data_IF_364272085436
#
_entry.id   IF_364272085436
#
_cell.length_a   1.000
_cell.length_b   1.000
_cell.length_c   1.000
_cell.angle_alpha   90.00
_cell.angle_beta   90.00
_cell.angle_gamma   90.00
#
_symmetry.space_group_name_H-M   'P 1'
#
loop_
_entity.id
_entity.type
_entity.pdbx_description
1 polymer ?
#
# COMPACT_ATOMS: atom_id res chain seq x y z
N UNK A 1 11.23 15.64 -6.06
CA UNK A 1 10.70 14.31 -5.40
C UNK A 1 11.30 13.34 -5.52
N UNK A 2 10.80 12.96 -6.23
CA UNK A 2 11.25 11.38 -6.52
C UNK A 2 12.91 11.06 -7.07
N UNK A 3 13.05 11.68 -8.42
CA UNK A 3 14.18 11.99 -8.66
C UNK A 3 15.52 12.55 -7.54
N UNK A 4 15.29 12.98 -6.62
CA UNK A 4 16.08 13.71 -5.21
C UNK A 4 15.83 12.40 -4.67
N UNK A 5 14.92 11.55 -3.99
CA UNK A 5 15.31 10.16 -3.37
C UNK A 5 15.60 9.24 -4.13
N UNK A 6 15.48 8.97 -5.20
CA UNK A 6 16.42 7.73 -6.28
C UNK A 6 17.87 8.56 -5.98
N UNK A 7 18.42 9.47 -6.33
CA UNK A 7 19.76 10.39 -6.50
C UNK A 7 20.14 9.82 -4.61
N UNK A 8 19.65 9.79 -4.39
CA UNK A 8 20.10 9.56 -2.93
C UNK A 8 20.12 8.19 -2.53
N UNK A 9 19.40 7.38 -3.07
CA UNK A 9 19.34 5.60 -2.89
C UNK A 9 20.42 5.65 -3.87
N UNK A 10 20.88 5.55 -4.99
CA UNK A 10 22.20 5.94 -5.79
C UNK A 10 23.55 5.83 -5.46
N UNK A 11 23.27 6.91 -4.31
CA UNK A 11 24.54 7.46 -3.76
C UNK A 11 25.04 6.85 -2.55
N UNK A 12 24.06 5.29 -2.05
CA UNK A 12 24.26 4.30 -0.95
C UNK A 12 24.85 3.29 -1.72
N UNK A 13 26.45 3.34 -1.32
CA UNK A 13 27.23 1.97 -2.08
C UNK A 13 26.80 0.75 -1.23
N UNK A 14 26.31 0.86 -0.06
CA UNK A 14 25.68 -0.58 0.96
C UNK A 14 25.03 -1.30 -0.05
N UNK A 15 25.28 -2.32 0.50
CA UNK A 15 24.23 -3.77 -0.17
C UNK A 15 22.93 -3.83 0.31
N UNK A 16 22.73 -3.03 1.01
CA UNK A 16 21.29 -3.02 1.66
C UNK A 16 20.37 -2.61 0.81
N UNK A 17 19.16 -2.83 0.67
CA UNK A 17 17.85 -2.30 0.16
C UNK A 17 17.08 -1.47 0.41
N UNK A 18 16.89 -0.78 -0.83
CA UNK A 18 16.34 0.33 -1.15
C UNK A 18 15.13 0.54 -1.31
N UNK A 19 13.73 0.42 -0.57
CA UNK A 19 12.90 0.71 -0.81
C UNK A 19 11.77 2.03 -1.65
N UNK A 20 11.23 2.17 -2.75
CA UNK A 20 11.03 3.49 -2.81
C UNK A 20 9.51 3.53 -2.98
N UNK A 21 8.63 3.62 -2.20
CA UNK A 21 7.53 3.17 -2.14
C UNK A 21 6.54 4.71 -2.48
N UNK A 22 5.75 4.42 -3.56
CA UNK A 22 4.97 5.34 -3.91
C UNK A 22 3.13 5.52 -4.04
N UNK A 23 2.68 5.66 -2.71
CA UNK A 23 1.19 5.82 -2.25
C UNK A 23 0.79 7.00 -3.01
N UNK A 24 -0.55 6.50 -3.69
CA UNK A 24 -1.28 7.02 -4.31
C UNK A 24 -2.14 6.62 -5.78
N UNK A 25 -3.13 7.30 -6.32
CA UNK A 25 -3.83 6.58 -7.62
C UNK A 25 -3.21 6.83 -8.73
N UNK A 26 -3.17 5.53 -9.83
CA UNK A 26 -1.91 5.72 -11.12
C UNK A 26 -2.96 6.55 -11.67
N UNK A 27 -2.24 7.16 -12.81
CA UNK A 27 -2.70 7.93 -13.97
C UNK A 27 -2.15 8.07 -15.01
N UNK A 28 -2.76 7.68 -16.18
CA UNK A 28 -1.78 7.12 -17.48
C UNK A 28 -0.48 8.14 -17.74
N UNK A 29 -1.10 9.30 -17.51
CA UNK A 29 0.32 10.52 -17.83
C UNK A 29 1.51 10.30 -17.00
N UNK A 30 1.16 9.99 -16.26
CA UNK A 30 2.72 9.92 -15.26
C UNK A 30 3.40 8.65 -15.04
N UNK A 31 2.32 7.38 -14.62
CA UNK A 31 3.04 6.32 -14.89
C UNK A 31 3.73 5.76 -16.65
N UNK A 32 3.21 6.30 -17.51
CA UNK A 32 4.03 5.89 -18.75
C UNK A 32 5.64 6.66 -18.68
N UNK A 33 5.69 7.63 -18.25
CA UNK A 33 6.72 8.46 -17.89
C UNK A 33 7.86 7.51 -17.04
N UNK A 34 7.29 6.72 -16.71
CA UNK A 34 7.94 5.61 -15.34
C UNK A 34 8.54 4.13 -16.50
N UNK A 35 8.02 4.14 -17.45
CA UNK A 35 8.13 2.46 -18.18
C UNK A 35 9.56 2.24 -18.30
N UNK A 36 10.40 3.27 -18.39
CA UNK A 36 11.89 3.26 -18.20
C UNK A 36 12.67 2.72 -17.47
N UNK A 37 12.24 2.61 -16.11
CA UNK A 37 12.84 2.64 -14.48
C UNK A 37 11.32 1.41 -14.04
N UNK A 38 10.70 0.79 -14.90
CA UNK A 38 10.11 -0.69 -14.80
C UNK A 38 10.16 -1.51 -15.49
N UNK A 39 10.56 -1.36 -16.91
CA UNK A 39 11.37 -2.32 -17.33
C UNK A 39 12.94 -2.96 -17.02
N UNK A 40 13.63 -3.58 -17.97
CA UNK A 40 14.63 -4.20 -17.67
C UNK A 40 16.16 -3.34 -17.37
N UNK A 41 15.61 -2.27 -17.81
CA UNK A 41 16.46 -1.25 -18.02
C UNK A 41 17.10 -0.50 -16.73
N UNK A 42 15.51 -0.73 -16.00
CA UNK A 42 16.07 0.06 -14.62
C UNK A 42 16.63 1.65 -14.38
N UNK A 43 16.14 2.14 -15.54
CA UNK A 43 16.74 3.66 -15.67
C UNK A 43 15.44 4.42 -15.73
N UNK A 44 15.38 5.42 -14.44
CA UNK A 44 14.75 6.64 -14.70
C UNK A 44 15.38 7.54 -15.57
N UNK A 45 14.33 8.43 -16.55
CA UNK A 45 14.79 9.92 -17.34
C UNK A 45 13.99 10.55 -16.57
N UNK A 46 15.04 11.72 -16.29
CA UNK A 46 14.15 12.90 -15.77
C UNK A 46 13.43 14.12 -16.77
N UNK A 47 12.81 14.85 -16.54
CA UNK A 47 12.41 15.93 -17.90
C UNK A 47 13.93 16.53 -18.05
N UNK A 48 14.71 16.67 -17.30
CA UNK A 48 15.88 17.29 -17.55
C UNK A 48 16.88 16.88 -18.16
N UNK A 49 16.69 15.54 -18.63
CA UNK A 49 17.27 14.94 -19.50
C UNK A 49 18.50 14.10 -18.63
N UNK A 50 18.01 14.03 -17.15
CA UNK A 50 18.86 13.10 -16.56
C UNK A 50 18.78 11.66 -16.04
N UNK A 51 19.54 10.36 -16.89
CA UNK A 51 19.25 9.52 -16.56
C UNK A 51 20.03 8.65 -15.57
N UNK A 52 19.00 8.39 -14.54
CA UNK A 52 19.70 7.78 -13.00
C UNK A 52 19.38 6.28 -13.28
N UNK A 53 20.12 5.12 -13.10
CA UNK A 53 20.11 3.87 -12.93
C UNK A 53 19.60 3.18 -11.86
N UNK A 54 18.83 2.53 -11.92
CA UNK A 54 18.67 2.10 -10.46
C UNK A 54 20.20 0.82 -10.11
N UNK A 55 20.17 0.54 -9.09
CA UNK A 55 21.31 -0.47 -8.38
C UNK A 55 20.25 -1.39 -8.70
N UNK A 56 21.35 -3.43 -8.13
CA UNK A 56 20.34 -4.05 -7.97
C UNK A 56 19.50 -4.39 -6.20
N UNK A 57 20.31 -3.55 -5.56
CA UNK A 57 19.05 -3.20 -4.35
C UNK A 57 18.42 -2.44 -4.17
N UNK A 58 18.04 -1.52 -5.20
CA UNK A 58 16.97 -0.94 -5.05
C UNK A 58 15.55 -1.34 -6.10
N UNK A 59 14.40 -1.23 -4.67
CA UNK A 59 13.05 -1.71 -5.24
C UNK A 59 11.76 -0.52 -5.54
N UNK A 60 11.02 -0.48 -6.61
CA UNK A 60 10.05 0.35 -6.59
C UNK A 60 8.76 -0.43 -5.89
N UNK A 61 8.10 0.23 -5.41
CA UNK A 61 6.51 -0.10 -5.28
C UNK A 61 5.16 0.45 -5.14
N UNK A 62 4.34 0.51 -5.33
CA UNK A 62 3.26 1.31 -5.96
C UNK A 62 2.23 0.59 -5.03
N UNK A 63 1.75 1.41 -4.13
CA UNK A 63 0.42 1.57 -3.35
C UNK A 63 -0.58 2.21 -3.97
N UNK A 64 -1.83 1.27 -4.75
CA UNK A 64 -2.55 1.67 -5.55
C UNK A 64 -4.23 1.00 -5.28
N UNK A 65 -5.17 1.52 -5.06
CA UNK A 65 -6.44 1.30 -5.20
C UNK A 65 -6.82 0.37 -6.21
N UNK A 66 -6.97 1.48 -7.62
CA UNK A 66 -6.88 0.30 -8.71
C UNK A 66 -5.87 0.87 -9.75
N UNK A 67 -6.01 -0.21 -11.15
CA UNK A 67 -5.03 0.39 -12.18
C UNK A 67 -6.17 0.83 -13.25
N UNK A 68 -7.68 0.99 -12.95
CA UNK A 68 -8.58 1.17 -14.16
C UNK A 68 -7.82 2.31 -15.53
N UNK A 69 -7.21 2.96 -15.17
CA UNK A 69 -6.28 3.83 -15.87
C UNK A 69 -4.73 3.60 -16.30
N UNK A 70 -4.36 2.19 -15.99
CA UNK A 70 -3.22 1.90 -16.00
C UNK A 70 -3.35 1.24 -17.70
N UNK A 71 -2.53 1.03 -18.83
CA UNK A 71 -2.27 0.38 -19.45
C UNK A 71 -1.98 -1.30 -19.68
N UNK A 72 -1.99 -2.15 -19.71
CA UNK A 72 -2.16 -3.64 -19.59
C UNK A 72 -0.62 -3.59 -19.95
N UNK A 73 -0.12 -3.20 -20.92
CA UNK A 73 1.65 -3.16 -21.52
C UNK A 73 2.75 -2.00 -20.26
N UNK A 74 2.15 -1.21 -19.35
CA UNK A 74 2.40 -0.44 -18.16
C UNK A 74 2.56 -1.93 -16.80
N UNK A 75 1.45 -2.81 -16.55
CA UNK A 75 1.21 -3.37 -15.69
C UNK A 75 2.11 -4.76 -16.00
N UNK A 76 2.37 -4.92 -17.30
CA UNK A 76 3.05 -6.47 -17.64
C UNK A 76 4.32 -6.28 -16.92
N UNK A 77 4.94 -4.98 -16.75
CA UNK A 77 6.22 -5.09 -16.41
C UNK A 77 6.32 -4.87 -14.98
N UNK A 78 5.26 -5.05 -14.37
CA UNK A 78 5.39 -4.65 -12.86
C UNK A 78 4.74 -6.44 -12.16
N UNK A 79 5.43 -6.56 -11.13
CA UNK A 79 4.82 -8.16 -10.38
C UNK A 79 3.65 -7.30 -9.72
N UNK A 80 2.95 -7.70 -9.77
CA UNK A 80 0.98 -7.61 -9.34
C UNK A 80 0.78 -8.44 -7.75
N UNK A 81 0.38 -7.76 -6.68
CA UNK A 81 0.36 -8.16 -5.61
C UNK A 81 -0.78 -7.71 -5.27
N UNK A 82 -2.14 -8.84 -5.11
CA UNK A 82 -3.65 -8.69 -5.15
C UNK A 82 -3.75 -8.78 -3.66
N UNK A 83 -4.46 -7.31 -2.84
CA UNK A 83 -4.82 -7.84 -1.32
C UNK A 83 -6.26 -7.67 -1.48
N UNK A 84 -6.96 -9.04 -1.24
CA UNK A 84 -8.55 -8.40 -0.92
C UNK A 84 -9.14 -7.38 0.37
N UNK A 85 -10.13 -6.90 0.13
CA UNK A 85 -10.61 -6.19 1.58
C UNK A 85 -11.32 -6.94 2.18
N UNK A 86 -11.41 -8.37 2.02
CA UNK A 86 -12.43 -9.07 3.00
C UNK A 86 -11.52 -10.02 3.48
N UNK A 87 -10.23 -9.75 3.51
CA UNK A 87 -9.15 -11.10 3.63
C UNK A 87 -8.53 -9.61 5.18
N UNK A 88 -8.33 -9.02 5.00
CA UNK A 88 -7.92 -7.72 5.88
C UNK A 88 -9.55 -6.52 6.16
N UNK A 89 -9.76 -7.63 7.36
CA UNK A 89 -11.22 -6.90 8.02
C UNK A 89 -10.99 -5.96 9.40
N UNK A 90 -11.66 -5.57 9.63
CA UNK A 90 -11.79 -4.55 11.12
C UNK A 90 -10.76 -5.24 12.44
N UNK A 91 -10.49 -6.66 12.52
CA UNK A 91 -10.04 -7.80 13.79
C UNK A 91 -8.47 -7.08 13.91
N UNK A 92 -7.75 -7.47 13.02
CA UNK A 92 -6.55 -6.81 13.26
C UNK A 92 -6.03 -5.42 13.69
N UNK A 93 -6.23 -4.59 12.96
CA UNK A 93 -6.64 -3.05 13.88
C UNK A 93 -6.95 -3.19 15.25
N UNK A 94 -8.22 -3.87 15.63
CA UNK A 94 -8.47 -4.25 16.90
C UNK A 94 -7.36 -4.21 17.78
N UNK A 95 -6.89 -6.10 17.23
CA UNK A 95 -5.78 -6.71 18.11
C UNK A 95 -4.66 -5.69 18.22
N UNK A 96 -4.30 -5.03 16.74
CA UNK A 96 -2.83 -3.64 17.41
C UNK A 96 -3.56 -3.10 18.85
N UNK A 97 -4.32 -1.99 18.60
CA UNK A 97 -5.09 -1.12 19.37
C UNK A 97 -5.49 -2.22 20.83
N UNK A 98 -5.95 -3.09 21.38
CA UNK A 98 -5.97 -4.12 22.26
C UNK A 98 -4.56 -4.24 23.36
N UNK A 99 -3.45 -4.41 22.59
CA UNK A 99 -1.88 -4.23 23.03
C UNK A 99 -1.78 -3.22 23.61
N UNK A 100 -2.26 -1.90 22.92
CA UNK A 100 -1.71 -0.77 23.29
C UNK A 100 -2.82 -0.63 24.95
N UNK A 101 -3.91 -1.18 24.90
CA UNK A 101 -5.03 -1.18 25.81
C UNK A 101 -4.82 -1.69 27.33
N UNK A 102 -4.00 -2.74 26.89
CA UNK A 102 -3.43 -3.87 27.78
C UNK A 102 -2.57 -3.43 28.84
N UNK A 103 -1.72 -2.64 27.99
CA UNK A 103 -0.78 -2.07 29.08
C UNK A 103 -1.25 -1.17 29.81
N UNK A 104 -2.24 -0.38 29.53
CA UNK A 104 -2.98 0.31 30.89
C UNK A 104 -4.17 0.58 31.55
N UNK A 105 -4.56 -0.71 31.20
CA UNK A 105 -5.78 -1.27 31.62
C UNK A 105 -6.00 -2.86 32.44
N UNK A 106 -4.67 -3.51 32.03
CA UNK A 106 -4.70 -5.01 32.25
C UNK A 106 -5.59 -5.80 31.51
N UNK A 107 -5.34 -7.02 31.39
CA UNK A 107 -5.20 -8.52 30.89
C UNK A 107 -7.04 -8.41 30.15
N UNK A 108 -7.66 -8.58 31.63
CA UNK A 108 -8.98 -8.95 31.98
C UNK A 108 -10.16 -7.98 31.23
N UNK A 109 -9.63 -6.73 31.44
CA UNK A 109 -10.44 -5.89 30.92
C UNK A 109 -10.73 -6.09 29.13
N UNK A 110 -9.60 -6.14 28.48
CA UNK A 110 -8.81 -6.05 27.04
C UNK A 110 -9.48 -7.49 26.14
N UNK A 111 -9.24 -9.06 27.05
CA UNK A 111 -10.35 -9.70 26.49
C UNK A 111 -11.93 -9.66 26.65
N UNK A 112 -12.66 -8.77 28.00
CA UNK A 112 -13.87 -8.60 27.84
C UNK A 112 -14.20 -7.61 26.61
N UNK A 113 -12.86 -6.80 26.13
CA UNK A 113 -13.52 -6.12 25.15
C UNK A 113 -13.45 -6.41 23.64
N UNK A 114 -12.08 -7.10 23.32
CA UNK A 114 -11.75 -8.37 22.40
C UNK A 114 -13.34 -9.13 22.17
N UNK A 115 -13.66 -9.89 23.14
CA UNK A 115 -15.10 -10.36 23.58
C UNK A 115 -16.41 -9.81 22.61
N UNK A 116 -16.55 -8.78 23.00
CA UNK A 116 -17.43 -7.59 22.58
C UNK A 116 -17.85 -7.43 21.29
N UNK A 117 -16.67 -7.04 20.76
CA UNK A 117 -15.93 -6.54 19.31
C UNK A 117 -16.27 -8.05 18.49
N UNK A 118 -16.09 -8.81 18.83
CA UNK A 118 -15.97 -10.60 18.03
C UNK A 118 -17.28 -10.67 18.22
N UNK A 119 -18.49 -10.95 19.29
CA UNK A 119 -19.54 -10.55 19.35
C UNK A 119 -20.68 -9.50 18.43
N UNK A 120 -20.25 -8.93 18.54
CA UNK A 120 -21.19 -7.31 17.91
C UNK A 120 -20.46 -6.91 16.48
N UNK A 121 -19.54 -6.67 16.18
CA UNK A 121 -19.21 -5.85 14.89
C UNK A 121 -19.68 -6.68 13.99
N UNK A 122 -19.10 -7.61 13.52
CA UNK A 122 -19.84 -8.48 12.13
C UNK A 122 -21.00 -8.78 11.92
N UNK A 123 -21.77 -8.59 12.75
CA UNK A 123 -23.36 -8.82 13.27
C UNK A 123 -23.53 -7.16 12.53
N UNK A 124 -23.18 -6.17 13.61
CA UNK A 124 -23.53 -5.03 13.32
C UNK A 124 -23.28 -4.64 11.92
N UNK A 125 -22.19 -4.68 11.33
CA UNK A 125 -21.75 -4.42 10.18
C UNK A 125 -22.44 -5.33 9.15
N UNK A 126 -23.12 -6.65 9.24
CA UNK A 126 -23.99 -7.31 8.19
C UNK A 126 -25.39 -6.80 8.01
N UNK A 127 -25.72 -6.20 9.72
CA UNK A 127 -27.55 -5.87 9.30
C UNK A 127 -27.25 -4.29 8.76
N UNK A 128 -25.91 -3.32 8.58
CA UNK A 128 -26.13 -2.52 8.34
C UNK A 128 -25.85 -2.70 6.53
N UNK A 129 -24.99 -3.48 6.03
CA UNK A 129 -25.19 -3.81 4.41
C UNK A 129 -26.26 -4.42 4.19
N UNK A 130 -26.98 -4.97 4.76
CA UNK A 130 -28.29 -5.18 4.34
C UNK A 130 -29.67 -4.36 4.27
N UNK A 131 -29.79 -3.50 5.85
CA UNK A 131 -30.63 -3.01 5.61
C UNK A 131 -30.95 -1.53 6.14
N UNK A 132 -29.78 -1.28 5.84
CA UNK A 132 -28.98 0.49 5.92
C UNK A 132 -28.83 0.83 4.19
N UNK A 133 -28.97 1.84 4.17
CA UNK A 133 -28.21 2.99 2.32
C UNK A 133 -26.97 3.38 3.03
N UNK A 134 -26.42 2.95 2.65
CA UNK A 134 -24.67 3.66 2.82
C UNK A 134 -24.50 4.45 1.89
N UNK A 135 -24.75 6.32 1.53
CA UNK A 135 -24.40 7.46 1.05
C UNK A 135 -23.47 7.69 0.59
N UNK A 136 -22.11 6.91 1.29
CA UNK A 136 -20.69 6.77 0.55
C UNK A 136 -20.52 4.97 0.35
N UNK A 137 -20.48 4.70 -0.38
CA UNK A 137 -20.25 2.84 -0.98
C UNK A 137 -19.40 2.99 -0.24
N UNK A 138 -18.08 1.90 0.98
CA UNK A 138 -17.07 1.36 0.92
C UNK A 138 -16.48 0.48 -0.60
N UNK A 139 -15.21 0.88 -1.00
CA UNK A 139 -14.86 0.54 -2.09
C UNK A 139 -14.09 -0.57 -1.76
#
# INVERSE_FOLDING_TARGET
>A
LMGSSVRQCVNDQSRDHHWIICDGPVDAVWIENLNTVLDDNKMLCLANSERIKYSPYMHMVFEVQDLACASPATVSRCGMVYIDSNDIRWLPYVKTWSRKFEEKFGELYTEYLLSLFNTHVDKGLTFIRKNCKEVIKQV
#
